data_IF_135252635678
#
_entry.id   IF_135252635678
#
_cell.length_a   1.000
_cell.length_b   1.000
_cell.length_c   1.000
_cell.angle_alpha   90.00
_cell.angle_beta   90.00
_cell.angle_gamma   90.00
#
_symmetry.space_group_name_H-M   'P 1'
#
loop_
_entity.id
_entity.type
_entity.pdbx_description
1 polymer ?
#
# COMPACT_ATOMS: atom_id res chain seq x y z
N UNK A 1 -9.01 -26.41 -7.74
CA UNK A 1 -7.65 -25.73 -7.33
C UNK A 1 -8.03 -24.12 -6.28
N UNK A 2 -9.37 -23.73 -6.55
CA UNK A 2 -9.60 -22.53 -4.86
C UNK A 2 -9.90 -22.84 -4.03
N UNK A 3 -10.65 -24.63 -3.97
CA UNK A 3 -10.59 -25.01 -2.84
C UNK A 3 -9.79 -25.56 -1.77
N UNK A 4 -8.65 -26.05 -2.27
CA UNK A 4 -7.27 -26.05 -2.01
C UNK A 4 -6.33 -24.90 -1.40
N UNK A 5 -6.50 -23.70 -1.60
CA UNK A 5 -5.88 -22.76 -1.24
C UNK A 5 -6.64 -22.26 -0.29
N UNK A 6 -8.22 -22.52 -0.22
CA UNK A 6 -8.92 -22.36 1.46
C UNK A 6 -8.10 -22.94 2.06
N UNK A 7 -8.54 -24.35 1.99
CA UNK A 7 -7.74 -25.59 2.95
C UNK A 7 -6.40 -25.11 3.74
N UNK A 8 -5.80 -24.71 2.55
CA UNK A 8 -4.34 -24.92 3.06
C UNK A 8 -4.08 -23.41 4.31
N UNK A 9 -5.09 -22.31 3.90
CA UNK A 9 -5.38 -21.08 4.74
C UNK A 9 -5.73 -21.39 6.16
N UNK A 10 -7.18 -22.07 5.86
CA UNK A 10 -7.38 -22.82 7.19
C UNK A 10 -6.64 -23.79 7.71
N UNK A 11 -6.09 -24.20 7.52
CA UNK A 11 -4.54 -25.81 8.39
C UNK A 11 -3.48 -25.03 9.14
N UNK A 12 -3.52 -23.71 8.25
CA UNK A 12 -2.80 -22.88 9.49
C UNK A 12 -2.91 -22.17 10.27
N UNK A 13 -4.60 -21.93 10.63
CA UNK A 13 -5.21 -21.42 11.58
C UNK A 13 -5.26 -21.97 12.87
N UNK A 14 -5.15 -23.35 12.70
CA UNK A 14 -5.16 -24.70 13.82
C UNK A 14 -3.83 -24.36 14.66
N UNK A 15 -2.75 -24.07 14.84
CA UNK A 15 -1.30 -24.29 15.52
C UNK A 15 -1.34 -23.31 16.92
N UNK A 16 -1.56 -23.47 17.92
CA UNK A 16 -0.75 -23.00 18.91
C UNK A 16 -0.82 -21.51 19.90
N UNK A 17 -1.79 -21.83 20.93
CA UNK A 17 -1.55 -20.78 21.73
C UNK A 17 -0.03 -19.74 22.20
N UNK A 18 0.72 -19.60 21.93
CA UNK A 18 1.61 -18.64 21.33
C UNK A 18 2.04 -17.15 21.57
N UNK A 19 2.05 -16.48 22.99
CA UNK A 19 1.76 -15.19 22.52
C UNK A 19 2.60 -14.06 21.05
N UNK A 20 1.63 -12.78 21.15
CA UNK A 20 1.28 -12.39 19.83
C UNK A 20 2.40 -11.69 18.98
N UNK A 21 3.85 -11.85 19.88
CA UNK A 21 4.71 -11.24 19.41
C UNK A 21 6.11 -11.75 19.89
N UNK A 22 6.03 -13.25 20.08
CA UNK A 22 7.33 -14.20 20.34
C UNK A 22 8.06 -14.47 18.95
N UNK A 23 9.25 -14.87 19.87
CA UNK A 23 10.18 -15.45 18.37
C UNK A 23 9.63 -16.90 18.43
N UNK A 24 9.15 -17.02 17.03
CA UNK A 24 8.73 -18.16 16.09
C UNK A 24 7.36 -18.21 15.60
N UNK A 25 6.70 -17.23 15.97
CA UNK A 25 5.71 -16.62 15.53
C UNK A 25 5.48 -16.49 14.20
N UNK A 26 4.92 -16.39 13.36
CA UNK A 26 4.04 -15.72 12.34
C UNK A 26 3.22 -14.87 12.37
N UNK A 27 2.76 -13.63 10.86
CA UNK A 27 1.89 -12.63 11.33
C UNK A 27 1.34 -12.74 9.48
N UNK A 28 0.06 -13.02 9.66
CA UNK A 28 -0.26 -12.70 8.47
C UNK A 28 -1.67 -11.06 8.24
N UNK A 29 -1.57 -10.77 7.22
CA UNK A 29 -2.11 -9.21 7.42
C UNK A 29 -2.08 -8.72 6.23
N UNK A 30 -2.63 -7.30 6.08
CA UNK A 30 -3.01 -6.58 5.04
C UNK A 30 -3.76 -5.23 5.32
N UNK A 31 -3.50 -4.86 4.07
CA UNK A 31 -5.04 -3.41 4.28
C UNK A 31 -5.57 -3.35 2.57
N UNK A 32 -6.74 -3.34 2.60
CA UNK A 32 -7.72 -2.91 1.01
C UNK A 32 -7.95 -1.52 1.32
N UNK A 33 -8.50 -1.20 0.38
CA UNK A 33 -9.19 0.56 0.34
C UNK A 33 -9.30 1.10 -1.03
N UNK A 34 -11.09 1.52 -0.63
CA UNK A 34 -11.41 1.79 -2.60
C UNK A 34 -11.54 3.50 -2.29
N UNK A 35 -11.35 4.45 -2.79
CA UNK A 35 -11.90 6.36 -2.86
C UNK A 35 -12.21 6.50 -3.82
N UNK A 36 -13.11 7.51 -3.99
CA UNK A 36 -13.53 7.83 -4.65
C UNK A 36 -14.31 9.53 -4.45
N UNK A 37 -13.62 10.24 -5.19
CA UNK A 37 -13.81 11.71 -5.66
C UNK A 37 -14.72 11.84 -6.59
N UNK A 38 -15.90 12.83 -6.80
CA UNK A 38 -16.28 13.72 -7.63
C UNK A 38 -16.18 15.34 -7.66
N UNK A 39 -15.54 16.11 -8.46
CA UNK A 39 -15.47 17.52 -8.19
C UNK A 39 -16.72 18.39 -9.25
N UNK A 40 -17.25 18.86 -8.40
CA UNK A 40 -17.91 19.65 -9.45
C UNK A 40 -17.57 21.37 -9.20
N UNK A 41 -17.76 21.89 -9.93
CA UNK A 41 -19.09 21.76 -11.68
C UNK A 41 -17.75 21.10 -12.79
N UNK A 42 -16.82 20.93 -12.96
CA UNK A 42 -15.53 20.41 -13.95
C UNK A 42 -16.15 18.88 -14.40
N UNK A 43 -17.17 18.15 -13.35
CA UNK A 43 -17.16 16.52 -13.43
C UNK A 43 -15.83 16.11 -13.30
N UNK A 44 -14.94 16.15 -12.88
CA UNK A 44 -13.83 15.83 -12.45
C UNK A 44 -13.83 14.61 -11.82
N UNK A 45 -13.38 13.77 -12.12
CA UNK A 45 -13.31 12.54 -11.05
C UNK A 45 -11.92 11.65 -10.30
N UNK A 46 -11.69 11.17 -9.32
CA UNK A 46 -10.34 10.43 -8.71
C UNK A 46 -11.50 9.28 -8.20
N UNK A 47 -10.83 7.97 -8.46
CA UNK A 47 -10.99 6.71 -8.02
C UNK A 47 -9.71 6.11 -7.95
N UNK A 48 -9.35 5.45 -6.46
CA UNK A 48 -8.51 4.42 -6.34
C UNK A 48 -8.96 3.16 -5.74
N UNK A 49 -7.98 2.42 -5.95
CA UNK A 49 -8.11 1.37 -5.24
C UNK A 49 -6.95 0.43 -4.89
N UNK A 50 -6.57 0.17 -3.51
CA UNK A 50 -5.22 -0.77 -3.46
C UNK A 50 -5.80 -1.92 -2.60
N UNK A 51 -4.70 -2.86 -2.73
CA UNK A 51 -4.61 -4.21 -1.74
C UNK A 51 -3.00 -4.56 -1.33
N UNK A 52 -2.88 -4.61 -0.04
CA UNK A 52 -1.71 -4.99 0.27
C UNK A 52 -1.24 -5.98 1.27
N UNK A 53 -1.54 -7.50 0.77
CA UNK A 53 -1.21 -8.39 1.85
C UNK A 53 0.62 -8.52 2.30
N UNK A 54 0.44 -8.91 3.36
CA UNK A 54 1.89 -9.18 4.01
C UNK A 54 2.08 -10.56 4.86
N UNK A 55 3.23 -10.41 5.20
CA UNK A 55 3.59 -11.93 5.96
C UNK A 55 4.79 -11.97 6.44
N UNK A 56 4.91 -12.13 8.00
CA UNK A 56 6.31 -11.91 8.66
C UNK A 56 6.34 -12.89 9.95
N UNK A 57 7.77 -13.08 10.17
CA UNK A 57 8.08 -13.63 10.76
C UNK A 57 9.21 -12.96 12.31
N UNK A 58 8.56 -13.02 13.22
CA UNK A 58 8.92 -13.10 14.85
C UNK A 58 10.79 -13.86 15.17
N UNK A 59 11.73 -13.34 14.07
CA UNK A 59 13.27 -13.41 14.40
C UNK A 59 13.86 -13.41 16.05
N UNK A 60 13.14 -12.25 16.68
CA UNK A 60 13.22 -12.36 18.01
C UNK A 60 12.04 -12.14 18.93
N UNK A 61 11.75 -11.99 20.09
CA UNK A 61 10.63 -11.38 20.56
C UNK A 61 10.46 -10.11 20.27
N UNK A 62 9.38 -9.20 20.22
CA UNK A 62 8.45 -8.11 19.41
C UNK A 62 9.64 -8.02 18.31
N UNK A 63 10.27 -8.52 17.30
CA UNK A 63 11.04 -7.98 16.24
C UNK A 63 10.34 -9.01 15.36
N UNK A 64 9.75 -8.32 14.14
CA UNK A 64 9.28 -9.24 13.07
C UNK A 64 9.93 -8.86 12.12
N UNK A 65 10.49 -9.77 10.88
CA UNK A 65 10.84 -9.27 9.54
C UNK A 65 9.73 -10.07 8.48
N UNK A 66 9.48 -9.22 7.59
CA UNK A 66 8.26 -10.12 6.71
C UNK A 66 8.64 -9.12 4.97
N UNK A 67 7.42 -9.66 4.42
CA UNK A 67 7.36 -9.31 2.96
C UNK A 67 6.02 -9.15 2.68
N UNK A 68 5.64 -7.62 2.07
CA UNK A 68 4.39 -7.12 2.12
C UNK A 68 4.30 -7.15 0.54
N UNK A 69 3.34 -7.59 -0.19
CA UNK A 69 3.08 -7.26 -1.93
C UNK A 69 1.62 -6.33 -1.28
N UNK A 70 1.78 -5.50 -2.79
CA UNK A 70 1.00 -4.40 -2.99
C UNK A 70 0.61 -3.71 -4.65
N UNK A 71 -0.32 -3.85 -4.68
CA UNK A 71 -1.34 -3.17 -5.98
C UNK A 71 -1.93 -2.15 -6.03
N UNK A 72 -1.51 -1.29 -6.56
CA UNK A 72 -2.53 0.42 -6.57
C UNK A 72 -3.00 0.74 -7.33
N UNK A 73 -4.04 1.01 -7.99
CA UNK A 73 -4.41 1.19 -8.87
C UNK A 73 -5.29 3.18 -8.64
N UNK A 74 -4.75 4.02 -9.42
CA UNK A 74 -5.43 5.15 -9.54
C UNK A 74 -6.50 5.81 -11.08
N UNK A 75 -7.49 5.62 -11.05
CA UNK A 75 -7.99 6.61 -12.68
C UNK A 75 -8.77 8.19 -12.08
N UNK A 76 -8.12 8.58 -12.76
CA UNK A 76 -8.47 10.49 -13.00
C UNK A 76 -9.09 10.90 -14.69
N UNK A 77 -10.49 11.28 -14.01
CA UNK A 77 -11.11 11.38 -15.33
C UNK A 77 -11.03 13.16 -15.57
N UNK A 78 -10.78 13.71 -16.19
CA UNK A 78 -10.83 14.67 -16.00
C UNK A 78 -11.43 15.84 -17.52
N UNK A 79 -12.34 16.63 -17.11
CA UNK A 79 -12.57 17.72 -17.98
C UNK A 79 -11.64 18.49 -19.13
N UNK A 80 -11.68 18.03 -19.90
CA UNK A 80 -9.80 18.99 -20.95
C UNK A 80 -10.54 19.86 -21.79
N UNK A 81 -11.15 20.77 -21.76
CA UNK A 81 -11.80 21.48 -22.31
C UNK A 81 -13.00 21.08 -23.65
N UNK A 82 -13.42 22.09 -24.68
CA UNK A 82 -13.71 21.90 -25.73
C UNK A 82 -13.23 22.25 -27.11
N UNK A 83 -14.05 20.82 -27.58
CA UNK A 83 -12.85 20.77 -29.24
C UNK A 83 -14.29 20.54 -30.33
N UNK A 84 -14.63 21.88 -31.42
CA UNK A 84 -15.84 21.66 -31.87
C UNK A 84 -16.91 22.09 -31.65
N UNK A 85 -17.52 22.36 -30.04
CA UNK A 85 -18.52 22.35 -29.57
C UNK A 85 -18.69 21.51 -28.57
N UNK A 86 -17.88 20.35 -29.07
CA UNK A 86 -17.88 19.07 -28.21
C UNK A 86 -17.12 18.95 -26.77
N UNK A 87 -18.19 18.64 -25.48
CA UNK A 87 -16.38 18.35 -24.18
C UNK A 87 -15.67 16.88 -24.55
N UNK A 88 -14.19 17.73 -24.64
CA UNK A 88 -12.91 16.81 -24.43
C UNK A 88 -12.95 16.33 -23.05
N UNK A 89 -12.73 15.08 -23.08
CA UNK A 89 -12.29 14.42 -21.44
C UNK A 89 -10.69 13.73 -22.06
N UNK A 90 -9.79 13.94 -20.77
CA UNK A 90 -8.55 12.83 -20.92
C UNK A 90 -8.89 12.24 -19.51
N UNK A 91 -8.34 10.67 -19.90
CA UNK A 91 -8.45 9.94 -18.75
C UNK A 91 -6.95 9.81 -18.57
N UNK A 92 -6.60 9.58 -17.38
CA UNK A 92 -5.21 8.47 -16.48
C UNK A 92 -5.49 7.94 -15.83
N UNK A 93 -4.76 6.37 -16.11
CA UNK A 93 -4.89 5.43 -15.43
C UNK A 93 -3.21 5.39 -14.90
N UNK A 94 -3.25 5.46 -12.80
CA UNK A 94 -2.36 4.64 -12.82
C UNK A 94 -2.31 3.18 -12.20
N UNK A 95 -1.21 2.49 -12.41
CA UNK A 95 -1.01 1.13 -12.12
C UNK A 95 0.30 0.53 -11.66
N UNK A 96 0.21 0.02 -10.31
CA UNK A 96 1.65 0.39 -9.32
C UNK A 96 1.33 -1.04 -8.64
N UNK A 97 2.33 -2.15 -9.20
CA UNK A 97 2.90 -3.08 -8.40
C UNK A 97 3.75 -2.92 -7.28
N UNK A 98 3.97 -3.29 -6.20
CA UNK A 98 4.90 -3.30 -5.01
C UNK A 98 5.42 -4.52 -4.43
N UNK A 99 6.71 -4.37 -4.01
CA UNK A 99 7.21 -5.71 -3.40
C UNK A 99 8.02 -5.02 -1.67
N UNK A 100 7.76 -4.89 -0.70
CA UNK A 100 7.59 -4.60 0.74
C UNK A 100 8.50 -5.33 1.67
N UNK A 101 9.74 -5.63 1.30
CA UNK A 101 10.32 -5.86 2.52
C UNK A 101 10.29 -4.89 3.97
N UNK A 102 10.12 -5.75 5.17
CA UNK A 102 10.00 -4.58 6.64
C UNK A 102 11.09 -5.49 7.23
N UNK A 103 10.94 -4.67 8.27
CA UNK A 103 10.87 -4.84 9.71
C UNK A 103 10.16 -4.36 10.43
N UNK A 104 9.59 -4.69 11.39
CA UNK A 104 8.98 -4.12 12.77
C UNK A 104 9.15 -4.08 14.23
N UNK A 105 9.27 -3.27 14.81
CA UNK A 105 9.62 -3.35 16.37
C UNK A 105 8.45 -3.42 17.30
N UNK A 106 8.05 -3.99 18.24
CA UNK A 106 6.38 -3.57 18.89
C UNK A 106 7.09 -3.60 20.43
N UNK A 107 6.69 -2.72 21.21
CA UNK A 107 6.74 -2.28 22.81
C UNK A 107 5.54 -2.38 23.59
N UNK A 108 5.55 -3.27 24.05
CA UNK A 108 4.78 -3.67 24.57
C UNK A 108 3.92 -2.17 25.88
N UNK A 109 2.83 -1.92 25.90
CA UNK A 109 2.02 -0.90 26.73
C UNK A 109 1.01 -1.64 27.90
N UNK A 110 0.18 -2.45 27.53
CA UNK A 110 -0.09 -3.62 28.30
C UNK A 110 -0.45 -5.21 27.24
N UNK A 111 -1.10 -6.06 27.81
CA UNK A 111 -1.56 -7.42 27.75
C UNK A 111 -1.72 -7.22 26.21
N UNK A 112 -2.91 -5.94 25.97
CA UNK A 112 -3.74 -5.86 24.86
C UNK A 112 -3.46 -4.98 23.89
N UNK A 113 -2.08 -4.00 24.30
CA UNK A 113 -1.71 -2.42 23.43
C UNK A 113 -0.17 -2.82 23.40
N UNK A 114 0.27 -2.59 22.25
CA UNK A 114 1.52 -2.56 21.45
C UNK A 114 1.82 -1.26 20.74
N UNK A 115 2.75 -0.41 21.20
CA UNK A 115 3.37 0.71 19.73
C UNK A 115 4.02 -0.40 18.69
N UNK A 116 3.84 0.11 17.75
CA UNK A 116 4.84 -0.68 16.89
C UNK A 116 6.20 0.67 15.66
N UNK A 117 6.96 0.31 15.43
CA UNK A 117 7.62 1.12 14.41
C UNK A 117 8.15 -0.08 13.49
N UNK A 118 7.07 0.59 12.40
CA UNK A 118 7.30 -0.45 10.96
C UNK A 118 8.54 0.50 10.04
N UNK A 119 9.51 0.13 9.43
CA UNK A 119 10.47 0.36 8.56
C UNK A 119 10.73 -0.61 7.35
N UNK A 120 10.83 -0.04 6.34
CA UNK A 120 10.21 -0.74 4.68
C UNK A 120 10.64 -0.21 3.42
N UNK A 121 11.08 -0.88 2.98
CA UNK A 121 11.97 -0.75 1.62
C UNK A 121 10.76 -0.99 0.56
N UNK A 122 10.01 -0.43 -0.04
CA UNK A 122 8.97 -0.22 -1.33
C UNK A 122 9.72 -0.44 -2.61
N UNK A 123 9.74 -1.63 -2.86
CA UNK A 123 10.16 -1.22 -4.50
C UNK A 123 8.79 -1.91 -5.84
N UNK A 124 8.34 -0.66 -6.26
CA UNK A 124 7.36 -0.07 -7.42
C UNK A 124 7.58 -0.45 -8.52
N UNK A 125 6.58 -0.95 -9.54
CA UNK A 125 6.88 -1.01 -10.98
C UNK A 125 5.31 -0.86 -11.31
N UNK A 126 4.96 -0.10 -12.48
CA UNK A 126 4.15 -0.05 -13.33
C UNK A 126 3.68 0.93 -14.59
N UNK A 127 2.58 1.38 -14.74
CA UNK A 127 2.51 2.13 -16.02
C UNK A 127 1.81 3.10 -15.29
N UNK A 128 1.81 4.32 -16.72
CA UNK A 128 0.65 4.94 -16.31
C UNK A 128 0.31 5.73 -17.33
N UNK A 129 -0.98 4.89 -17.91
CA UNK A 129 -1.65 5.16 -19.52
C UNK A 129 -2.77 6.57 -18.96
N UNK A 130 -2.40 7.64 -20.42
CA UNK A 130 -2.34 8.56 -20.70
C UNK A 130 -3.62 8.72 -21.97
N UNK A 131 -4.95 8.71 -22.44
CA UNK A 131 -5.44 8.58 -23.20
C UNK A 131 -6.89 10.32 -23.12
N UNK A 132 -6.60 11.13 -24.38
CA UNK A 132 -7.53 12.11 -25.01
C UNK A 132 -8.64 11.49 -25.63
N UNK A 133 -9.48 12.07 -25.80
CA UNK A 133 -10.18 11.78 -26.99
C UNK A 133 -9.90 12.19 -28.63
N UNK A 134 -8.23 12.33 -28.41
CA UNK A 134 -7.46 12.35 -29.54
C UNK A 134 -7.01 10.87 -29.72
N UNK A 135 -6.57 10.40 -30.61
CA UNK A 135 -6.01 9.28 -30.97
C UNK A 135 -4.18 9.08 -30.81
N UNK A 136 -4.26 8.56 -29.48
CA UNK A 136 -2.71 8.21 -28.85
C UNK A 136 -2.80 8.18 -27.69
N UNK A 137 -2.41 6.72 -27.18
CA UNK A 137 -2.56 6.50 -25.53
C UNK A 137 -0.87 6.61 -25.23
N UNK A 138 -0.28 7.66 -24.53
CA UNK A 138 0.87 7.50 -24.61
C UNK A 138 0.79 6.76 -22.82
N UNK A 139 1.91 6.09 -23.07
CA UNK A 139 1.98 4.89 -22.14
C UNK A 139 3.38 5.38 -21.48
N UNK A 140 3.62 5.52 -20.47
CA UNK A 140 4.78 5.88 -19.36
C UNK A 140 5.02 4.68 -18.42
N UNK A 141 5.98 3.96 -18.22
CA UNK A 141 6.67 3.11 -17.81
C UNK A 141 6.58 4.06 -16.49
N UNK A 142 6.75 3.31 -14.77
CA UNK A 142 7.51 4.03 -13.47
C UNK A 142 7.99 3.23 -12.89
N UNK A 143 9.03 3.45 -12.31
CA UNK A 143 9.49 2.60 -11.43
C UNK A 143 10.43 3.39 -10.31
N UNK A 144 9.88 2.98 -8.83
CA UNK A 144 10.52 3.48 -8.04
C UNK A 144 10.84 2.66 -6.49
N UNK A 145 11.79 2.87 -6.17
CA UNK A 145 12.54 2.82 -4.80
C UNK A 145 12.57 3.51 -3.71
N UNK A 146 12.49 3.20 -2.50
CA UNK A 146 11.98 3.86 -1.36
C UNK A 146 12.30 3.24 0.31
N UNK A 147 12.20 4.32 0.83
CA UNK A 147 12.09 3.68 2.74
C UNK A 147 11.23 4.52 3.21
N UNK A 148 10.47 3.65 4.00
CA UNK A 148 9.36 4.45 4.59
C UNK A 148 9.70 4.08 6.26
N UNK A 149 9.37 4.73 7.46
CA UNK A 149 9.09 4.95 8.83
C UNK A 149 7.70 4.87 9.19
N UNK A 150 6.80 3.95 9.58
CA UNK A 150 5.27 4.79 10.07
C UNK A 150 5.73 3.79 11.61
N UNK A 151 5.00 4.66 12.55
CA UNK A 151 4.94 4.13 14.10
C UNK A 151 3.23 4.29 14.01
N UNK A 152 2.82 3.33 14.94
CA UNK A 152 1.57 2.71 14.85
C UNK A 152 1.26 2.32 16.30
N UNK A 153 0.20 1.91 16.71
CA UNK A 153 0.12 0.87 17.61
C UNK A 153 -1.17 -0.27 16.80
N UNK A 154 -1.08 -1.40 18.19
CA UNK A 154 -1.65 -2.61 17.92
C UNK A 154 -2.91 -2.64 19.10
N UNK A 155 -3.69 -3.34 18.97
CA UNK A 155 -4.27 -3.17 19.68
C UNK A 155 -4.67 -4.68 19.35
N UNK A 156 -4.90 -5.81 20.33
CA UNK A 156 -5.28 -7.66 20.66
C UNK A 156 -6.39 -7.40 21.29
N UNK A 157 -7.84 -8.01 20.54
CA UNK A 157 -8.41 -8.38 21.30
C UNK A 157 -8.76 -9.76 21.54
N UNK A 158 -7.86 -10.18 20.97
CA UNK A 158 -7.53 -11.86 21.05
C UNK A 158 -6.29 -12.19 21.05
N UNK A 159 -5.80 -13.51 21.61
CA UNK A 159 -4.40 -13.58 21.34
C UNK A 159 -4.01 -13.91 20.20
N UNK A 160 -4.52 -13.75 19.21
CA UNK A 160 -4.42 -13.73 17.36
C UNK A 160 -4.52 -13.10 16.80
N UNK A 161 -5.91 -12.24 16.82
CA UNK A 161 -5.63 -11.07 16.15
C UNK A 161 -5.64 -9.37 16.67
N UNK A 162 -4.89 -8.84 15.82
CA UNK A 162 -4.15 -7.65 15.84
C UNK A 162 -5.47 -6.65 15.01
N UNK A 163 -5.38 -5.31 15.70
CA UNK A 163 -6.14 -4.11 14.85
C UNK A 163 -4.91 -2.95 15.28
N UNK A 164 -4.75 -2.80 14.23
CA UNK A 164 -3.03 -2.32 14.08
C UNK A 164 -4.05 -0.51 13.37
N UNK A 165 -3.44 0.09 13.67
CA UNK A 165 -3.21 1.75 13.32
C UNK A 165 -2.09 2.57 13.72
N UNK A 166 -1.75 2.89 12.07
CA UNK A 166 -0.35 3.31 11.79
C UNK A 166 -0.22 4.87 11.29
N UNK A 167 0.41 5.65 11.01
CA UNK A 167 0.31 6.40 10.03
C UNK A 167 1.99 6.95 9.67
N UNK A 168 2.01 7.65 8.32
CA UNK A 168 2.83 8.10 7.76
C UNK A 168 3.66 8.92 8.36
N UNK A 169 4.75 8.64 8.62
CA UNK A 169 6.27 9.54 9.39
C UNK A 169 6.96 9.81 8.55
N UNK A 170 7.91 9.03 8.42
CA UNK A 170 9.16 9.71 7.79
C UNK A 170 8.82 8.92 6.29
N UNK A 171 9.33 9.38 4.93
CA UNK A 171 8.77 8.49 3.86
C UNK A 171 10.46 9.30 2.62
N UNK A 172 10.83 8.13 1.77
CA UNK A 172 12.01 8.78 0.95
C UNK A 172 10.95 7.72 -0.56
N UNK A 173 11.33 8.56 -1.51
CA UNK A 173 11.05 7.82 -2.78
C UNK A 173 12.18 8.57 -3.79
N UNK A 174 12.41 7.52 -5.33
CA UNK A 174 13.06 7.81 -5.99
C UNK A 174 12.13 6.94 -6.82
N UNK A 175 12.07 7.84 -8.10
CA UNK A 175 10.91 7.47 -8.67
C UNK A 175 11.35 7.84 -10.25
N UNK A 176 11.63 7.13 -11.47
CA UNK A 176 12.00 6.88 -12.55
C UNK A 176 10.67 6.96 -13.25
N UNK A 177 10.22 7.71 -14.30
CA UNK A 177 9.32 7.60 -15.80
C UNK A 177 10.28 7.17 -17.15
N UNK A 178 9.85 6.27 -17.73
CA UNK A 178 10.23 5.90 -18.83
C UNK A 178 8.96 5.94 -20.21
N UNK A 179 9.41 7.15 -20.95
CA UNK A 179 8.18 6.90 -22.38
C UNK A 179 8.77 6.20 -23.59
N UNK A 180 7.66 5.65 -24.03
CA UNK A 180 7.94 5.10 -25.12
C UNK A 180 7.63 5.84 -26.37
N UNK A 181 7.64 7.39 -26.31
CA UNK A 181 7.59 8.15 -27.23
C UNK A 181 9.51 8.75 -27.48
N UNK A 182 10.76 8.33 -26.83
CA UNK A 182 11.88 8.71 -27.02
C UNK A 182 12.19 10.13 -26.91
N UNK A 183 11.05 10.70 -25.81
CA UNK A 183 11.31 11.83 -25.36
C UNK A 183 11.76 11.71 -24.02
N UNK A 184 12.50 12.70 -23.32
CA UNK A 184 13.27 12.50 -21.79
C UNK A 184 12.55 12.32 -20.77
N UNK A 185 13.38 11.08 -20.62
CA UNK A 185 13.02 10.43 -19.02
C UNK A 185 13.22 11.20 -17.85
N UNK A 186 11.78 11.02 -16.98
CA UNK A 186 11.65 11.75 -16.05
C UNK A 186 12.01 11.20 -14.55
N UNK A 187 12.73 12.07 -13.54
CA UNK A 187 13.19 11.64 -12.53
C UNK A 187 12.74 12.20 -11.46
N UNK A 188 12.09 12.02 -10.14
CA UNK A 188 11.37 12.63 -9.11
C UNK A 188 12.24 11.83 -7.83
N UNK A 189 12.69 12.68 -7.27
CA UNK A 189 12.96 12.35 -5.72
C UNK A 189 12.34 13.28 -4.27
N UNK A 190 11.59 12.20 -3.84
CA UNK A 190 10.68 13.06 -2.61
C UNK A 190 11.27 12.67 -0.80
N UNK A 191 11.16 13.74 -0.26
CA UNK A 191 11.42 13.23 1.15
C UNK A 191 10.11 13.83 1.43
N UNK A 192 9.47 12.92 2.97
CA UNK A 192 8.54 13.56 3.79
C UNK A 192 9.08 13.13 5.19
N UNK A 193 8.56 14.49 6.10
CA UNK A 193 8.52 14.22 7.11
C UNK A 193 7.20 14.41 8.05
N UNK A 194 6.19 13.56 8.57
CA UNK A 194 5.09 14.16 9.16
C UNK A 194 3.86 13.08 9.49
N UNK A 195 3.14 13.44 10.19
CA UNK A 195 2.49 12.29 10.88
C UNK A 195 0.82 12.94 10.82
N UNK A 196 -0.18 12.45 9.85
CA UNK A 196 -1.41 12.87 9.44
C UNK A 196 -1.95 11.87 10.46
N UNK A 197 -2.67 12.55 12.06
CA UNK A 197 -3.45 11.69 12.44
C UNK A 197 -4.99 11.39 12.51
N UNK A 198 -5.30 12.62 11.23
CA UNK A 198 -6.66 12.41 11.27
C UNK A 198 -7.32 11.84 9.82
N UNK A 199 -5.94 10.90 8.95
CA UNK A 199 -5.96 9.77 8.31
C UNK A 199 -4.99 8.96 8.77
N UNK A 200 -5.46 7.57 9.78
CA UNK A 200 -4.71 6.93 9.50
C UNK A 200 -4.95 5.74 8.91
N UNK A 201 -3.90 4.33 8.45
CA UNK A 201 -4.08 3.62 8.10
C UNK A 201 -4.27 2.17 9.11
N UNK A 202 -5.30 1.83 8.88
CA UNK A 202 -6.00 0.69 9.42
C UNK A 202 -5.70 -0.64 9.05
N UNK A 203 -5.08 -1.75 9.97
CA UNK A 203 -5.08 -2.93 9.40
C UNK A 203 -5.09 -3.73 10.47
N UNK A 204 -5.52 -5.39 9.73
CA UNK A 204 -5.85 -6.37 10.59
C UNK A 204 -4.44 -7.61 10.48
N UNK A 205 -4.45 -7.62 11.39
CA UNK A 205 -3.30 -8.77 11.22
C UNK A 205 -4.06 -10.15 12.29
N UNK A 206 -3.02 -11.23 11.62
CA UNK A 206 -3.50 -12.62 12.50
C UNK A 206 -1.86 -13.31 12.86
N UNK A 207 -1.88 -13.36 13.99
CA UNK A 207 -0.72 -14.25 14.60
C UNK A 207 -0.76 -15.98 15.00
N UNK A 208 0.19 -16.54 14.56
CA UNK A 208 -0.01 -18.17 15.23
C UNK A 208 1.40 -18.55 15.19
#
# INVERSE_FOLDING_TARGET
MKKLLLLAVVSVLGLTASAQTEKGSFVLGGSIGYYKDKYTPDNNKLSSFHIAPSAGYFVADNIAVGLGLGYWQAKYDQNAGTINGGALRATMKEELFSIRPFVRYYKSVSDQFKFFGNLQVPLSFGNIKSSANYPGTNIRKTNAVGASFSPGFAYFPTSKLGIEFSVEGITYNDTSYDYESNTSNGHTKQFRIGANLMSPLIGVQYYF
#
